data_IF_791770946858
#
_entry.id   IF_791770946858
#
_cell.length_a   1.000
_cell.length_b   1.000
_cell.length_c   1.000
_cell.angle_alpha   90.00
_cell.angle_beta   90.00
_cell.angle_gamma   90.00
#
_symmetry.space_group_name_H-M   'P 1'
#
loop_
_entity.id
_entity.type
_entity.pdbx_description
1 polymer ?
#
# COMPACT_ATOMS: atom_id res chain seq x y z
N UNK A 1 -9.42 8.41 -7.04
CA UNK A 1 -8.10 7.78 -6.11
C UNK A 1 -7.60 6.47 -7.21
N UNK A 2 -6.21 6.19 -7.27
CA UNK A 2 -5.82 5.16 -7.89
C UNK A 2 -5.88 3.73 -7.25
N UNK A 3 -6.53 2.87 -8.04
CA UNK A 3 -6.29 1.26 -7.07
C UNK A 3 -5.85 0.11 -8.08
N UNK A 4 -5.12 -0.67 -7.63
CA UNK A 4 -4.79 -1.91 -8.44
C UNK A 4 -4.50 -3.50 -7.42
N UNK A 5 -5.00 -4.33 -8.73
CA UNK A 5 -4.39 -5.28 -7.93
C UNK A 5 -2.79 -6.50 -8.51
N UNK A 6 -1.80 -6.28 -7.51
CA UNK A 6 -1.03 -7.19 -8.18
C UNK A 6 -0.58 -8.39 -7.74
N UNK A 7 -0.14 -9.20 -9.25
CA UNK A 7 -0.09 -10.86 -9.16
C UNK A 7 1.23 -10.88 -9.30
N UNK A 8 2.01 -11.05 -8.38
CA UNK A 8 3.65 -11.16 -8.69
C UNK A 8 3.97 -12.45 -7.02
N UNK A 9 4.09 -13.82 -7.71
CA UNK A 9 4.07 -14.85 -7.17
C UNK A 9 5.57 -15.26 -7.62
N UNK A 10 6.30 -15.21 -7.99
CA UNK A 10 7.35 -15.20 -7.78
C UNK A 10 8.55 -14.17 -6.99
N UNK A 11 7.71 -13.18 -6.65
CA UNK A 11 8.33 -12.36 -5.91
C UNK A 11 9.40 -11.31 -7.11
N UNK A 12 9.63 -11.14 -8.41
CA UNK A 12 10.14 -10.63 -8.78
C UNK A 12 9.59 -9.78 -9.87
N UNK A 13 10.57 -8.67 -10.85
CA UNK A 13 10.00 -7.75 -11.48
C UNK A 13 9.82 -8.08 -12.67
N UNK A 14 9.95 -9.13 -13.15
CA UNK A 14 9.68 -9.47 -14.61
C UNK A 14 8.65 -10.00 -14.47
N UNK A 15 8.26 -10.80 -13.10
CA UNK A 15 6.75 -11.72 -13.31
C UNK A 15 5.28 -10.54 -12.56
N UNK A 16 5.74 -9.50 -12.40
CA UNK A 16 4.50 -8.77 -11.90
C UNK A 16 3.61 -8.57 -12.81
N UNK A 17 2.60 -8.85 -12.31
CA UNK A 17 1.46 -8.32 -13.00
C UNK A 17 0.20 -7.31 -12.26
N UNK A 18 0.13 -6.16 -12.73
CA UNK A 18 -0.65 -5.46 -12.20
C UNK A 18 -2.42 -5.41 -13.11
N UNK A 19 -3.40 -5.25 -12.66
CA UNK A 19 -4.29 -5.24 -13.15
C UNK A 19 -4.72 -3.60 -12.40
N UNK A 20 -5.13 -2.95 -13.50
CA UNK A 20 -5.80 -1.32 -13.17
C UNK A 20 -6.74 -0.90 -13.39
N UNK A 21 -7.25 -2.23 -13.95
CA UNK A 21 -8.70 -1.74 -14.10
C UNK A 21 -9.48 -2.45 -12.82
N UNK A 22 -9.14 -2.62 -11.89
CA UNK A 22 -9.59 -2.97 -10.52
C UNK A 22 -10.19 -1.79 -10.09
N UNK A 23 -11.47 -1.58 -9.70
CA UNK A 23 -12.14 -0.44 -8.64
C UNK A 23 -12.39 -1.07 -7.54
N UNK A 24 -11.89 -1.23 -6.47
CA UNK A 24 -12.26 -1.68 -4.82
C UNK A 24 -13.31 -1.06 -4.57
N UNK A 25 -14.41 -2.30 -4.52
CA UNK A 25 -15.70 -1.78 -4.35
C UNK A 25 -16.21 -1.41 -2.79
N UNK A 26 -16.74 -0.01 -2.35
CA UNK A 26 -16.93 0.50 -1.51
C UNK A 26 -15.78 1.35 -0.89
N UNK A 27 -14.65 1.42 -1.77
CA UNK A 27 -13.33 2.25 -1.10
C UNK A 27 -13.93 3.76 -0.72
N UNK A 28 -13.65 4.06 0.22
CA UNK A 28 -13.80 5.42 0.57
C UNK A 28 -12.34 6.13 0.88
N UNK A 29 -12.65 7.18 0.38
CA UNK A 29 -11.14 7.83 1.19
C UNK A 29 -11.35 9.43 1.43
N UNK A 30 -10.43 10.23 2.19
CA UNK A 30 -10.23 11.51 2.39
C UNK A 30 -8.85 11.79 2.08
N UNK A 31 -8.50 12.94 1.96
CA UNK A 31 -7.53 13.93 1.78
C UNK A 31 -7.44 15.12 2.02
N UNK A 32 -6.50 15.76 3.11
CA UNK A 32 -6.03 17.36 3.28
C UNK A 32 -5.34 17.57 3.47
N UNK A 33 -5.04 18.97 2.96
CA UNK A 33 -3.77 19.65 3.05
C UNK A 33 -3.91 20.78 4.00
N UNK A 34 -3.74 20.98 5.21
CA UNK A 34 -3.18 22.52 5.93
C UNK A 34 -1.84 22.73 5.54
N UNK A 35 -1.79 24.33 4.76
CA UNK A 35 -0.66 24.36 3.72
C UNK A 35 -0.09 25.46 5.00
N UNK A 36 -0.56 26.01 6.00
CA UNK A 36 0.19 26.83 6.92
C UNK A 36 0.83 25.96 7.63
N UNK A 37 0.81 24.96 8.04
CA UNK A 37 1.70 24.25 8.83
C UNK A 37 2.58 23.05 7.78
N UNK A 38 2.05 23.16 6.48
CA UNK A 38 3.05 22.33 5.90
C UNK A 38 2.45 20.77 6.23
N UNK A 39 1.52 20.33 6.25
CA UNK A 39 1.57 19.35 6.71
C UNK A 39 0.22 19.05 5.68
N UNK A 40 0.61 17.59 5.65
CA UNK A 40 -1.07 16.95 4.49
C UNK A 40 -0.92 15.41 5.54
N UNK A 41 -2.77 15.18 5.23
CA UNK A 41 -2.79 13.37 5.59
C UNK A 41 -3.79 13.74 4.41
N UNK A 42 -4.06 12.01 4.51
CA UNK A 42 -4.95 11.05 3.52
C UNK A 42 -5.61 9.81 4.83
N UNK A 43 -6.52 9.70 4.29
CA UNK A 43 -7.49 8.78 5.02
C UNK A 43 -7.95 7.65 4.42
N UNK A 44 -8.01 6.21 4.52
CA UNK A 44 -8.66 5.32 3.62
C UNK A 44 -9.74 4.53 4.34
N UNK A 45 -10.64 3.86 3.98
CA UNK A 45 -11.86 3.20 4.49
C UNK A 45 -11.95 1.61 3.36
N UNK A 46 -11.23 0.77 3.36
CA UNK A 46 -10.96 -0.05 2.56
C UNK A 46 -11.82 -1.16 3.28
N UNK A 47 -12.70 -1.76 2.72
CA UNK A 47 -14.04 -2.88 2.95
C UNK A 47 -13.67 -4.18 3.33
N UNK A 48 -13.39 -4.56 3.79
CA UNK A 48 -12.96 -6.27 3.80
C UNK A 48 -13.59 -7.40 2.95
N UNK A 49 -15.03 -7.23 2.46
CA UNK A 49 -15.33 -7.88 1.30
C UNK A 49 -14.44 -7.37 -0.05
N UNK A 50 -13.58 -6.26 -0.22
CA UNK A 50 -12.95 -6.38 -1.34
C UNK A 50 -11.25 -6.85 -1.30
N UNK A 51 -10.89 -7.17 0.24
CA UNK A 51 -9.43 -7.42 -0.02
C UNK A 51 -9.76 -8.98 0.22
N UNK A 52 -10.97 -9.48 0.86
CA UNK A 52 -10.63 -11.13 1.03
C UNK A 52 -12.10 -11.81 0.92
N UNK A 53 -11.60 -13.51 0.02
CA UNK A 53 -13.41 -13.90 -0.48
C UNK A 53 -14.29 -13.73 1.02
N UNK A 54 -13.86 -14.36 2.14
CA UNK A 54 -14.48 -14.19 3.44
C UNK A 54 -15.15 -12.85 3.97
N UNK A 55 -14.96 -11.94 3.79
CA UNK A 55 -15.24 -10.37 3.80
C UNK A 55 -15.24 -10.33 5.28
N UNK A 56 -14.60 -11.12 6.30
CA UNK A 56 -14.33 -10.85 7.95
C UNK A 56 -13.18 -10.04 7.83
N UNK A 57 -13.03 -9.16 8.97
CA UNK A 57 -11.68 -8.56 8.87
C UNK A 57 -11.00 -9.82 9.63
N UNK A 58 -9.76 -10.13 9.44
CA UNK A 58 -9.15 -11.48 9.64
C UNK A 58 -8.40 -10.91 11.55
N UNK A 59 -8.21 -11.02 12.38
CA UNK A 59 -7.11 -11.22 13.32
C UNK A 59 -6.13 -11.60 13.32
N UNK A 60 -5.48 -11.52 11.84
CA UNK A 60 -3.90 -11.29 11.39
C UNK A 60 -4.00 -10.88 10.08
N UNK A 61 -3.31 -10.16 9.72
CA UNK A 61 -2.75 -10.12 8.26
C UNK A 61 -1.41 -9.79 7.66
N UNK A 62 -1.13 -9.73 6.82
CA UNK A 62 0.31 -9.43 6.27
C UNK A 62 0.00 -8.00 5.42
N UNK A 63 0.81 -6.81 5.70
CA UNK A 63 0.77 -5.60 4.97
C UNK A 63 1.80 -4.76 5.00
N UNK A 64 2.35 -3.72 3.92
CA UNK A 64 3.25 -2.72 4.26
C UNK A 64 2.55 -1.72 3.94
N UNK A 65 2.84 -0.40 4.26
CA UNK A 65 2.69 1.03 3.87
C UNK A 65 4.09 1.88 3.31
N UNK A 66 4.04 2.12 2.25
CA UNK A 66 5.20 3.19 1.16
C UNK A 66 4.89 4.27 1.29
N UNK A 67 5.52 5.53 1.37
CA UNK A 67 5.72 7.09 1.30
C UNK A 67 6.95 7.02 -0.14
N UNK A 68 6.59 7.53 -1.15
CA UNK A 68 7.62 7.67 -1.96
C UNK A 68 7.56 9.05 -2.25
N UNK A 69 8.75 9.84 -2.14
CA UNK A 69 8.58 11.63 -2.23
C UNK A 69 9.37 11.13 -3.81
N UNK A 70 8.78 12.58 -4.45
CA UNK A 70 9.88 12.84 -5.90
C UNK A 70 10.10 14.29 -5.72
N UNK A 71 10.56 14.64 -5.02
CA UNK A 71 10.87 15.93 -5.15
C UNK A 71 11.59 16.51 -6.73
N UNK A 72 11.30 17.99 -6.94
CA UNK A 72 11.76 18.02 -8.42
C UNK A 72 13.30 18.45 -8.16
N UNK A 73 13.78 18.75 -7.33
CA UNK A 73 15.47 19.57 -7.12
C UNK A 73 16.10 18.23 -5.84
N UNK A 74 15.81 17.30 -5.75
CA UNK A 74 16.24 16.39 -4.83
C UNK A 74 16.31 14.67 -5.60
N UNK A 75 16.76 13.73 -4.83
CA UNK A 75 16.51 12.42 -4.73
C UNK A 75 15.16 11.72 -4.58
N UNK A 76 14.95 11.22 -5.38
CA UNK A 76 13.95 10.39 -4.66
C UNK A 76 13.75 9.27 -3.74
N UNK A 77 13.23 9.94 -2.64
CA UNK A 77 13.22 9.08 -1.36
C UNK A 77 11.97 8.17 -1.44
N UNK A 78 12.16 6.98 -0.89
CA UNK A 78 11.74 5.97 -0.76
C UNK A 78 11.44 5.07 0.84
N UNK A 79 10.01 5.30 1.75
CA UNK A 79 10.37 5.18 3.21
C UNK A 79 9.09 3.75 2.89
N UNK A 80 9.49 2.98 3.98
CA UNK A 80 8.08 2.13 4.49
C UNK A 80 8.31 1.71 5.64
N UNK A 81 7.09 1.13 6.41
CA UNK A 81 7.03 0.70 7.40
C UNK A 81 7.73 -0.22 7.91
N UNK A 82 7.40 -1.76 6.78
CA UNK A 82 8.11 -2.67 7.49
C UNK A 82 9.41 -3.03 6.09
N UNK A 83 11.03 -2.76 6.53
CA UNK A 83 12.18 -2.79 5.57
C UNK A 83 12.12 -3.83 4.05
N UNK A 84 11.93 -3.69 3.20
CA UNK A 84 11.63 -4.34 2.24
C UNK A 84 13.45 -5.50 1.92
N UNK A 85 14.21 -4.38 2.14
CA UNK A 85 16.13 -5.24 2.17
C UNK A 85 16.03 -5.11 0.55
N UNK A 86 15.99 -4.48 0.01
CA UNK A 86 16.29 -4.48 -1.56
C UNK A 86 16.67 -3.35 -2.32
N UNK A 87 17.92 -3.67 -3.18
CA UNK A 87 18.76 -2.52 -3.76
C UNK A 87 18.35 -3.10 -5.29
N UNK A 88 17.81 -2.32 -6.23
CA UNK A 88 17.08 -1.50 -5.91
C UNK A 88 16.02 -1.67 -5.11
N UNK A 89 15.38 -0.29 -4.84
CA UNK A 89 14.20 -0.32 -4.14
C UNK A 89 12.85 -0.94 -4.67
N UNK A 90 12.70 -1.76 -3.83
CA UNK A 90 11.23 -2.30 -4.76
C UNK A 90 9.80 -2.78 -3.44
N UNK A 91 8.74 -2.60 -4.12
CA UNK A 91 7.40 -2.70 -2.62
C UNK A 91 6.98 -3.48 -2.92
N UNK A 92 7.28 -4.64 -4.21
CA UNK A 92 6.13 -5.62 -4.36
C UNK A 92 6.94 -6.95 -4.04
N UNK A 93 7.29 -6.90 -2.30
CA UNK A 93 7.66 -7.95 -1.71
C UNK A 93 6.74 -8.38 -0.87
N UNK A 94 5.90 -9.24 -1.05
CA UNK A 94 5.19 -9.42 0.15
C UNK A 94 5.22 -10.47 1.07
N UNK A 95 6.42 -11.04 1.00
CA UNK A 95 7.76 -11.66 2.15
C UNK A 95 8.02 -10.93 2.99
N UNK A 96 8.19 -9.56 2.78
CA UNK A 96 8.71 -8.59 3.56
C UNK A 96 7.99 -7.54 4.55
N UNK A 97 6.55 -8.20 3.80
CA UNK A 97 5.03 -7.07 4.25
C UNK A 97 5.79 -7.34 6.39
N UNK A 98 5.12 -6.47 7.20
CA UNK A 98 4.64 -6.75 8.54
C UNK A 98 3.47 -7.41 8.64
N UNK A 99 3.42 -7.61 10.71
CA UNK A 99 2.54 -8.39 10.85
C UNK A 99 1.47 -7.33 11.58
N UNK A 100 -0.14 -7.09 10.51
CA UNK A 100 -1.05 -6.36 11.08
C UNK A 100 -2.08 -7.43 12.33
N UNK A 101 -2.06 -6.96 13.61
CA UNK A 101 -2.81 -7.55 14.23
C UNK A 101 -4.58 -6.82 14.87
N UNK A 102 -4.99 -7.17 14.94
CA UNK A 102 -6.52 -6.65 14.41
C UNK A 102 -6.96 -7.12 15.83
N UNK A 103 -7.70 -5.98 16.97
CA UNK A 103 -7.96 -6.07 18.09
C UNK A 103 -9.45 -7.33 18.02
N UNK A 104 -10.04 -7.74 18.96
CA UNK A 104 -11.24 -8.52 19.11
C UNK A 104 -12.14 -7.51 19.55
#
# INVERSE_FOLDING_TARGET
>A
MFDATIYNPASTRADLKMDASWQCPGLRWMARRDDAHNVWWGAFAIPWSSVTADSRTPSVCRANFYRIERPRDAATEYSCWSPTLTDPADFHKPARFGWLEFGA
#
